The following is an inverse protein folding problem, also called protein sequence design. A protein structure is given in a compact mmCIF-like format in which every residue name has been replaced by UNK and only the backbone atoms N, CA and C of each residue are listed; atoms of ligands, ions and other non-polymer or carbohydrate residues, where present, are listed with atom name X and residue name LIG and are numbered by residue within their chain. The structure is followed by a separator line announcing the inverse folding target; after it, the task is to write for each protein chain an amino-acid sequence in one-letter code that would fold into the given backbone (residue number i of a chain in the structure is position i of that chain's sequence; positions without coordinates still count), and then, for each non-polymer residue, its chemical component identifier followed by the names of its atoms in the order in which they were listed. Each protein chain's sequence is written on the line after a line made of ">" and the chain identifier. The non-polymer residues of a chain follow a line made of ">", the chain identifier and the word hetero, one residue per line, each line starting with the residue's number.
data_IF_034350211627
#
_entry.id   IF_034350211627
#
_cell.length_a   1.000
_cell.length_b   1.000
_cell.length_c   1.000
_cell.angle_alpha   90.00
_cell.angle_beta   90.00
_cell.angle_gamma   90.00
#
_symmetry.space_group_name_H-M   'P 1'
#
loop_
_entity.id
_entity.type
_entity.pdbx_description
1 polymer ?
#
# COMPACT_ATOMS: atom_id res chain seq x y z
N UNK A 1 -39.00 -0.56 -43.35
CA UNK A 1 -38.53 -2.02 -43.16
C UNK A 1 -36.94 -1.83 -43.43
N UNK A 2 -36.05 -2.03 -41.98
CA UNK A 2 -34.73 -2.16 -42.25
C UNK A 2 -34.10 -3.74 -41.88
N UNK A 3 -33.61 -4.23 -42.58
CA UNK A 3 -33.06 -5.48 -42.89
C UNK A 3 -31.84 -5.62 -41.70
N UNK A 4 -32.02 -6.46 -40.84
CA UNK A 4 -31.45 -7.12 -39.63
C UNK A 4 -30.25 -8.00 -40.20
N UNK A 5 -29.02 -7.39 -40.41
CA UNK A 5 -27.94 -8.49 -40.32
C UNK A 5 -27.74 -9.85 -39.36
N UNK A 6 -27.64 -11.25 -39.73
CA UNK A 6 -27.69 -11.83 -38.57
C UNK A 6 -26.35 -11.76 -37.65
N UNK A 7 -26.34 -12.10 -36.24
CA UNK A 7 -25.09 -12.08 -35.16
C UNK A 7 -25.05 -13.43 -35.34
N UNK A 8 -23.87 -13.86 -35.78
CA UNK A 8 -23.01 -15.24 -35.82
C UNK A 8 -23.18 -15.44 -34.09
N UNK A 9 -24.06 -16.21 -34.04
CA UNK A 9 -23.69 -17.19 -32.49
C UNK A 9 -22.46 -18.26 -32.40
N UNK A 10 -21.64 -17.85 -31.97
CA UNK A 10 -20.04 -18.98 -31.46
C UNK A 10 -20.77 -20.03 -30.48
N UNK A 11 -21.11 -20.83 -31.22
CA UNK A 11 -20.99 -22.01 -30.05
C UNK A 11 -19.89 -22.65 -29.88
N UNK A 12 -19.97 -22.36 -28.33
CA UNK A 12 -18.93 -23.10 -27.34
C UNK A 12 -19.49 -24.72 -27.41
N UNK A 13 -19.42 -25.57 -28.25
CA UNK A 13 -19.28 -26.92 -27.77
C UNK A 13 -18.47 -27.41 -26.37
N UNK A 14 -19.28 -27.95 -25.26
CA UNK A 14 -18.48 -28.24 -24.43
C UNK A 14 -18.06 -29.94 -24.46
N UNK A 15 -16.51 -29.58 -24.50
CA UNK A 15 -15.93 -31.45 -24.75
C UNK A 15 -15.56 -31.84 -23.09
N UNK A 16 -16.38 -32.96 -22.82
CA UNK A 16 -16.46 -33.33 -22.04
C UNK A 16 -14.93 -34.26 -21.87
N UNK A 17 -13.71 -33.99 -21.73
CA UNK A 17 -13.19 -34.74 -21.27
C UNK A 17 -11.94 -34.04 -20.69
N UNK A 18 -10.91 -34.98 -19.32
CA UNK A 18 -9.69 -34.02 -18.49
C UNK A 18 -10.27 -33.15 -17.11
N UNK A 19 -11.69 -33.82 -16.62
CA UNK A 19 -11.82 -33.69 -15.33
C UNK A 19 -10.33 -33.97 -14.50
N UNK A 20 -9.57 -33.47 -14.14
CA UNK A 20 -8.38 -33.73 -12.65
C UNK A 20 -8.15 -32.69 -12.13
N UNK A 21 -8.68 -32.00 -11.46
CA UNK A 21 -8.05 -31.28 -9.91
C UNK A 21 -7.08 -31.45 -9.66
N UNK A 22 -5.89 -31.02 -9.77
CA UNK A 22 -4.72 -31.24 -8.76
C UNK A 22 -5.15 -30.46 -7.12
N UNK A 23 -5.45 -31.79 -6.36
CA UNK A 23 -5.63 -31.28 -4.95
C UNK A 23 -4.12 -30.37 -4.10
N UNK A 24 -4.41 -29.43 -4.52
CA UNK A 24 -2.93 -28.40 -3.91
C UNK A 24 -2.90 -28.99 -2.11
N UNK A 25 -1.96 -30.25 -2.28
CA UNK A 25 -1.76 -30.44 -1.44
C UNK A 25 -0.63 -29.52 -0.61
N UNK A 26 -1.47 -29.39 1.02
CA UNK A 26 -0.59 -28.50 1.91
C UNK A 26 0.64 -28.73 2.61
N UNK A 27 1.01 -30.01 1.98
CA UNK A 27 2.44 -30.42 2.75
C UNK A 27 3.65 -29.95 1.62
N UNK A 28 3.60 -29.35 0.43
CA UNK A 28 4.57 -28.46 -0.33
C UNK A 28 5.00 -26.97 -0.08
N UNK A 29 4.47 -26.64 0.84
CA UNK A 29 5.27 -25.20 1.47
C UNK A 29 6.29 -25.12 2.42
N UNK A 30 6.65 -26.36 3.03
CA UNK A 30 7.61 -26.58 3.49
C UNK A 30 9.08 -26.36 2.75
N UNK A 31 9.05 -26.07 2.11
CA UNK A 31 10.70 -26.10 1.05
C UNK A 31 11.14 -24.92 0.87
N UNK A 32 10.93 -23.39 1.43
CA UNK A 32 11.85 -22.23 1.99
C UNK A 32 12.11 -22.52 3.20
N UNK A 33 12.66 -23.03 3.64
CA UNK A 33 13.67 -22.95 5.10
C UNK A 33 15.27 -23.58 4.57
N UNK A 34 15.68 -23.09 3.37
CA UNK A 34 17.00 -24.29 2.47
C UNK A 34 18.74 -23.19 3.08
N UNK A 35 17.95 -21.76 4.20
CA UNK A 35 19.22 -21.50 4.27
C UNK A 35 19.54 -21.22 5.76
N UNK A 36 18.56 -21.75 6.97
CA UNK A 36 18.35 -21.89 8.00
C UNK A 36 18.75 -23.49 8.18
N UNK A 37 18.27 -24.32 7.36
CA UNK A 37 18.73 -25.75 7.61
C UNK A 37 20.30 -26.13 7.25
N UNK A 38 20.27 -25.49 5.73
CA UNK A 38 21.49 -25.36 5.58
C UNK A 38 23.15 -25.42 6.88
N UNK A 39 22.65 -23.97 7.42
CA UNK A 39 23.67 -23.43 8.13
C UNK A 39 23.68 -24.02 9.25
N UNK A 40 21.78 -24.51 10.13
CA UNK A 40 22.49 -25.21 11.46
C UNK A 40 23.26 -26.33 11.01
N UNK A 41 22.99 -27.49 9.92
CA UNK A 41 23.89 -28.53 9.10
C UNK A 41 25.49 -28.51 9.17
N UNK A 42 25.45 -27.15 9.25
CA UNK A 42 27.11 -27.06 9.02
C UNK A 42 27.62 -26.43 9.89
N UNK A 43 26.73 -26.15 11.22
CA UNK A 43 27.27 -25.69 12.37
C UNK A 43 27.28 -26.96 13.32
N UNK A 44 26.83 -28.07 13.29
CA UNK A 44 26.67 -29.71 13.98
C UNK A 44 27.98 -29.81 13.35
N UNK A 45 28.00 -29.91 11.94
CA UNK A 45 29.57 -30.56 11.60
C UNK A 45 30.86 -29.83 12.43
N UNK A 46 30.67 -28.45 12.52
CA UNK A 46 31.78 -27.64 12.69
C UNK A 46 32.21 -28.21 14.17
N UNK A 47 31.21 -27.86 14.76
CA UNK A 47 31.26 -28.23 16.24
C UNK A 47 31.30 -29.86 16.73
N UNK A 48 31.21 -31.22 15.54
CA UNK A 48 31.55 -32.09 16.00
C UNK A 48 33.29 -32.48 15.67
N UNK A 49 33.84 -31.55 14.73
CA UNK A 49 35.26 -31.44 13.49
C UNK A 49 35.86 -30.51 15.05
N UNK A 50 35.34 -29.98 15.82
CA UNK A 50 36.24 -29.63 17.26
C UNK A 50 36.25 -29.92 18.61
N UNK A 51 35.67 -30.91 18.31
CA UNK A 51 35.98 -31.89 19.58
C UNK A 51 36.98 -33.43 19.47
N UNK A 52 36.78 -33.93 18.43
CA UNK A 52 38.07 -34.85 17.50
C UNK A 52 39.09 -34.02 17.37
N UNK A 53 39.33 -32.94 17.60
CA UNK A 53 40.54 -32.31 17.28
C UNK A 53 41.59 -31.87 18.64
N UNK A 54 42.85 -32.74 19.16
CA UNK A 54 43.58 -32.48 19.53
C UNK A 54 44.85 -31.50 19.25
N UNK A 55 44.68 -30.70 18.29
CA UNK A 55 45.88 -29.37 17.44
C UNK A 55 45.07 -28.02 18.23
N UNK A 56 45.61 -27.07 18.99
CA UNK A 56 45.48 -25.87 19.79
C UNK A 56 44.44 -24.81 18.75
N UNK A 57 45.81 -25.06 17.80
CA UNK A 57 45.86 -23.99 16.71
C UNK A 57 44.59 -24.28 15.07
N UNK A 58 44.35 -25.50 15.53
CA UNK A 58 43.30 -25.77 14.14
C UNK A 58 41.87 -25.54 15.11
N UNK A 59 41.54 -25.53 16.41
CA UNK A 59 40.35 -25.40 16.89
C UNK A 59 40.42 -23.70 17.27
N UNK A 60 41.43 -23.03 17.27
CA UNK A 60 41.82 -21.14 17.14
C UNK A 60 41.23 -20.67 16.12
N UNK A 61 41.74 -21.11 14.78
CA UNK A 61 41.14 -21.27 13.48
C UNK A 61 39.44 -20.96 13.44
N UNK A 62 38.56 -22.05 13.53
CA UNK A 62 37.62 -22.63 13.71
C UNK A 62 36.78 -21.75 14.28
N UNK A 63 37.20 -21.32 15.40
CA UNK A 63 36.25 -20.61 16.40
C UNK A 63 36.41 -19.24 16.25
N UNK A 64 37.03 -18.76 15.40
CA UNK A 64 37.59 -17.37 15.22
C UNK A 64 36.40 -17.80 13.56
N UNK A 65 36.37 -18.36 12.97
CA UNK A 65 35.56 -18.06 11.48
C UNK A 65 34.38 -18.75 11.58
N UNK A 66 33.68 -19.17 12.99
CA UNK A 66 32.44 -19.25 13.41
C UNK A 66 32.21 -17.82 14.01
N UNK A 67 32.69 -16.73 14.63
CA UNK A 67 32.67 -15.77 14.82
C UNK A 67 32.54 -14.89 14.70
N UNK A 68 33.41 -14.90 12.79
CA UNK A 68 33.20 -14.58 11.88
C UNK A 68 31.60 -14.09 11.07
N UNK A 69 31.62 -15.33 11.17
CA UNK A 69 30.09 -15.77 10.30
C UNK A 69 29.16 -15.39 11.58
N UNK A 70 29.30 -15.48 12.68
CA UNK A 70 28.18 -15.12 13.57
C UNK A 70 28.11 -13.44 13.26
N UNK A 71 29.06 -13.06 13.58
CA UNK A 71 29.19 -11.47 12.92
C UNK A 71 28.50 -10.95 11.94
N UNK A 72 28.60 -11.52 10.89
CA UNK A 72 28.22 -11.08 9.42
C UNK A 72 26.99 -11.38 9.39
N UNK A 73 26.35 -13.00 10.32
CA UNK A 73 24.76 -12.48 9.98
C UNK A 73 24.00 -11.50 11.13
N UNK A 74 24.33 -11.26 12.17
CA UNK A 74 24.19 -10.37 12.65
C UNK A 74 23.84 -8.90 12.09
N UNK A 75 24.61 -7.97 11.38
CA UNK A 75 24.61 -7.54 10.81
C UNK A 75 23.39 -7.44 9.68
N UNK A 76 22.77 -8.32 8.91
CA UNK A 76 21.81 -8.80 7.96
C UNK A 76 20.53 -8.91 8.51
N UNK A 77 20.14 -8.92 9.87
CA UNK A 77 19.17 -9.14 10.49
C UNK A 77 18.57 -7.51 10.84
N UNK A 78 18.64 -6.47 10.56
CA UNK A 78 18.55 -5.13 11.38
C UNK A 78 17.74 -4.60 10.04
N UNK A 79 17.73 -4.76 8.60
CA UNK A 79 16.65 -4.54 7.60
C UNK A 79 15.39 -4.85 7.71
N UNK A 80 14.47 -5.55 8.37
CA UNK A 80 13.47 -5.83 8.14
C UNK A 80 12.20 -5.13 8.99
N UNK A 81 12.77 -4.07 9.70
CA UNK A 81 11.16 -3.12 9.96
C UNK A 81 10.98 -1.89 9.25
N UNK A 82 11.58 -1.50 8.34
CA UNK A 82 11.42 -0.47 7.36
C UNK A 82 9.97 -0.56 6.16
N UNK A 83 9.97 -1.61 6.09
CA UNK A 83 9.09 -1.88 4.72
C UNK A 83 7.89 -1.71 5.37
N UNK A 84 7.30 -2.18 6.16
CA UNK A 84 6.18 -2.14 7.38
C UNK A 84 5.71 -0.58 7.57
N UNK A 85 6.05 0.00 7.32
CA UNK A 85 5.21 1.38 7.25
C UNK A 85 4.58 1.89 6.40
N UNK A 86 5.90 1.64 5.23
CA UNK A 86 5.15 2.49 3.82
C UNK A 86 3.72 1.58 3.14
N UNK A 87 4.15 0.71 3.66
CA UNK A 87 3.00 -0.49 3.26
C UNK A 87 1.93 -0.26 3.83
N UNK A 88 1.57 -0.29 5.13
CA UNK A 88 0.36 -0.03 5.64
C UNK A 88 0.17 1.63 5.50
N UNK A 89 1.01 2.95 5.33
CA UNK A 89 0.12 3.59 4.40
C UNK A 89 -0.48 3.77 3.33
N UNK A 90 0.43 2.71 2.42
CA UNK A 90 -0.30 2.49 1.34
C UNK A 90 -1.59 1.83 1.59
N UNK A 91 -1.68 1.01 2.01
CA UNK A 91 -3.15 0.27 2.41
C UNK A 91 -4.08 0.99 3.16
N UNK A 92 -3.40 1.99 4.04
CA UNK A 92 -4.25 3.41 4.37
C UNK A 92 -4.88 4.21 3.29
N UNK A 93 -4.46 4.68 2.04
CA UNK A 93 -4.69 5.23 0.77
C UNK A 93 -5.44 4.24 0.30
N UNK A 94 -5.26 3.38 0.33
CA UNK A 94 -6.09 2.24 -0.70
C UNK A 94 -7.56 2.03 -0.02
N UNK A 95 -7.57 1.80 1.54
CA UNK A 95 -8.87 1.73 1.97
C UNK A 95 -9.62 2.98 2.15
N UNK A 96 -9.15 4.44 2.09
CA UNK A 96 -9.75 5.43 2.01
C UNK A 96 -10.38 5.45 0.57
N UNK A 97 -9.54 5.23 -0.55
CA UNK A 97 -10.00 5.02 -2.00
C UNK A 97 -11.46 4.29 -2.09
N UNK A 98 -11.78 2.88 -1.32
CA UNK A 98 -12.35 1.84 -1.60
C UNK A 98 -14.48 2.53 -0.85
N UNK A 99 -14.33 3.46 -0.17
CA UNK A 99 -15.14 4.16 0.39
C UNK A 99 -15.91 4.94 -0.42
N UNK A 100 -15.60 5.65 -2.15
CA UNK A 100 -15.59 6.30 -3.43
C UNK A 100 -16.71 5.91 -3.63
N UNK A 101 -17.02 4.42 -4.50
CA UNK A 101 -18.34 3.78 -4.56
C UNK A 101 -19.24 4.15 -4.08
N UNK A 102 -19.30 4.16 -2.59
CA UNK A 102 -20.67 4.58 -1.60
C UNK A 102 -21.04 5.84 -1.21
N UNK A 103 -20.00 6.84 -1.55
CA UNK A 103 -19.69 8.05 -2.04
C UNK A 103 -20.84 8.90 -3.24
N UNK A 104 -20.01 7.77 -4.21
CA UNK A 104 -20.80 7.84 -5.74
C UNK A 104 -22.34 7.61 -5.58
N UNK A 105 -22.63 6.82 -4.89
CA UNK A 105 -23.81 6.05 -4.81
C UNK A 105 -24.69 6.82 -4.17
N UNK A 106 -24.32 7.14 -3.11
CA UNK A 106 -25.28 8.39 -2.15
C UNK A 106 -25.22 9.41 -2.47
N UNK A 107 -24.58 10.15 -2.85
CA UNK A 107 -24.59 11.34 -4.03
C UNK A 107 -25.67 11.07 -5.08
N UNK A 108 -25.45 9.90 -5.86
CA UNK A 108 -26.32 9.84 -7.01
C UNK A 108 -27.62 9.80 -6.65
N UNK A 109 -28.16 8.75 -5.70
CA UNK A 109 -29.26 8.50 -4.74
C UNK A 109 -30.29 9.92 -4.19
N UNK A 110 -29.47 10.93 -3.47
CA UNK A 110 -29.54 11.87 -2.89
C UNK A 110 -29.81 13.15 -3.83
N UNK A 111 -29.43 13.49 -5.38
CA UNK A 111 -29.12 13.96 -6.62
C UNK A 111 -28.40 14.78 -6.37
N UNK A 112 -27.06 14.61 -5.66
CA UNK A 112 -25.58 16.00 -4.91
C UNK A 112 -25.02 15.95 -6.08
N UNK A 113 -23.78 16.77 -6.28
CA UNK A 113 -22.84 16.86 -7.41
C UNK A 113 -21.81 15.95 -6.79
N UNK A 114 -20.84 15.90 -7.67
CA UNK A 114 -19.66 15.09 -6.91
C UNK A 114 -18.28 16.02 -6.60
N UNK A 115 -18.57 17.31 -6.90
CA UNK A 115 -17.98 18.62 -6.53
C UNK A 115 -18.90 18.67 -4.98
N UNK A 116 -17.66 18.96 -4.30
CA UNK A 116 -17.97 19.74 -2.67
C UNK A 116 -17.32 20.65 -2.65
N UNK A 117 -16.79 21.70 -3.11
CA UNK A 117 -16.10 22.75 -2.77
C UNK A 117 -15.64 23.41 -1.28
N UNK A 118 -16.70 22.88 -0.38
CA UNK A 118 -17.07 23.36 0.94
C UNK A 118 -16.24 22.61 1.52
N UNK A 119 -16.75 21.35 1.44
CA UNK A 119 -16.07 19.96 1.81
C UNK A 119 -14.50 19.78 1.70
N UNK A 120 -14.38 19.82 0.42
CA UNK A 120 -12.95 19.70 -0.22
C UNK A 120 -11.93 21.31 0.70
N UNK A 121 -12.04 22.01 0.83
CA UNK A 121 -11.58 22.99 1.49
C UNK A 121 -11.71 22.41 3.26
N UNK A 122 -12.65 22.10 3.92
CA UNK A 122 -12.39 21.51 4.74
C UNK A 122 -11.13 20.15 5.31
N UNK A 123 -11.76 19.31 4.38
CA UNK A 123 -10.83 18.33 4.37
C UNK A 123 -9.17 18.89 4.25
N UNK A 124 -8.63 19.52 3.12
CA UNK A 124 -7.34 20.41 2.91
C UNK A 124 -7.13 20.56 4.53
N UNK A 125 -7.96 21.36 5.05
CA UNK A 125 -7.87 22.52 5.86
C UNK A 125 -7.29 21.54 7.18
N UNK A 126 -8.15 20.63 7.70
CA UNK A 126 -7.75 19.15 8.29
C UNK A 126 -6.73 18.97 8.76
N UNK A 127 -6.33 18.59 6.88
CA UNK A 127 -5.05 17.68 6.55
C UNK A 127 -3.94 18.77 6.97
N UNK A 128 -3.54 19.59 6.37
CA UNK A 128 -2.63 21.18 7.09
C UNK A 128 -2.14 21.21 8.48
N UNK A 129 -3.51 21.06 9.16
CA UNK A 129 -3.40 21.50 10.54
C UNK A 129 -2.66 20.36 11.08
N UNK A 130 -3.04 18.96 10.73
CA UNK A 130 -2.83 17.87 11.25
C UNK A 130 -0.99 17.58 10.32
N UNK A 131 -0.91 17.65 9.60
CA UNK A 131 0.53 17.67 9.49
C UNK A 131 1.40 19.15 10.03
N UNK A 132 1.34 20.26 10.14
CA UNK A 132 1.89 20.94 11.00
C UNK A 132 1.94 20.56 12.17
N UNK A 133 1.51 19.88 13.26
CA UNK A 133 1.58 19.53 14.37
C UNK A 133 2.54 18.47 14.41
N UNK A 134 2.84 17.78 13.52
CA UNK A 134 3.78 16.55 12.83
C UNK A 134 4.68 16.81 12.31
N UNK A 135 5.46 18.89 12.16
CA UNK A 135 5.91 19.03 11.43
C UNK A 135 6.82 18.73 9.87
N UNK A 136 5.79 18.42 9.29
CA UNK A 136 5.41 18.76 7.30
C UNK A 136 5.45 19.28 6.87
N UNK A 137 5.90 20.10 6.36
CA UNK A 137 5.09 21.15 4.89
C UNK A 137 3.82 21.31 4.60
N UNK A 138 3.22 22.36 4.74
CA UNK A 138 2.06 22.48 4.61
C UNK A 138 1.45 22.35 3.46
N UNK A 139 2.23 23.14 2.43
CA UNK A 139 1.99 22.81 0.68
C UNK A 139 2.17 21.83 0.08
N UNK A 140 3.00 21.09 0.74
CA UNK A 140 3.20 19.44 0.25
C UNK A 140 1.71 18.93 0.45
N UNK A 141 1.87 18.75 1.78
CA UNK A 141 0.64 18.30 2.44
C UNK A 141 -0.96 18.25 1.74
N UNK A 142 -0.72 19.62 1.21
CA UNK A 142 -1.98 20.51 0.65
C UNK A 142 -2.03 19.62 -0.58
N UNK A 143 -1.16 20.08 -1.45
CA UNK A 143 -0.82 19.35 -2.83
C UNK A 143 -1.19 18.15 -2.74
N UNK A 144 -1.02 16.97 -1.38
CA UNK A 144 -0.97 15.27 -1.47
C UNK A 144 -2.22 15.10 -1.57
N UNK A 145 -3.00 15.82 -0.13
CA UNK A 145 -4.69 15.81 -0.43
C UNK A 145 -5.64 16.15 -1.54
N UNK A 146 -4.93 17.46 -1.96
CA UNK A 146 -6.05 17.90 -3.74
C UNK A 146 -5.51 16.68 -4.32
N UNK A 147 -4.32 16.01 -4.55
CA UNK A 147 -4.33 14.60 -5.36
C UNK A 147 -5.38 13.02 -5.12
N UNK A 148 -5.11 13.13 -3.66
CA UNK A 148 -6.19 12.19 -3.26
C UNK A 148 -7.67 13.01 -3.21
N UNK A 149 -8.19 13.73 -3.26
CA UNK A 149 -9.79 14.40 -3.94
C UNK A 149 -9.65 14.44 -5.31
N UNK A 150 -8.88 14.38 -5.74
CA UNK A 150 -8.85 14.48 -7.33
C UNK A 150 -9.36 12.95 -8.07
N UNK A 151 -8.42 11.75 -7.47
CA UNK A 151 -9.08 10.74 -7.67
C UNK A 151 -9.60 10.16 -6.79
N UNK A 152 -10.09 10.90 -5.91
CA UNK A 152 -11.34 10.12 -5.43
C UNK A 152 -12.86 10.67 -6.21
N UNK A 153 -12.28 11.86 -6.93
CA UNK A 153 -13.39 12.06 -7.55
C UNK A 153 -13.49 11.29 -9.08
N UNK A 154 -12.55 10.98 -9.58
CA UNK A 154 -12.33 10.33 -10.85
C UNK A 154 -12.81 8.97 -10.56
N UNK A 155 -12.72 8.41 -9.00
CA UNK A 155 -13.63 7.02 -9.14
C UNK A 155 -14.92 7.22 -8.76
N UNK A 156 -15.71 8.38 -8.61
CA UNK A 156 -16.98 8.78 -8.24
C UNK A 156 -17.53 9.39 -9.98
N UNK A 157 -17.10 9.75 -10.52
CA UNK A 157 -16.75 10.00 -11.85
C UNK A 157 -17.24 8.70 -12.82
N UNK A 158 -16.22 7.92 -12.59
CA UNK A 158 -16.41 6.76 -13.15
C UNK A 158 -17.45 5.63 -13.01
N UNK A 159 -17.88 5.59 -12.08
CA UNK A 159 -18.84 4.78 -11.37
C UNK A 159 -20.12 5.61 -11.48
N UNK A 160 -20.23 6.59 -11.52
CA UNK A 160 -21.47 7.37 -11.56
C UNK A 160 -21.76 7.04 -13.44
N UNK A 161 -21.05 7.26 -14.34
CA UNK A 161 -21.19 6.54 -15.81
C UNK A 161 -21.40 5.25 -15.45
N UNK A 162 -21.18 4.39 -14.90
CA UNK A 162 -21.61 2.77 -15.03
C UNK A 162 -22.93 2.97 -14.74
N UNK A 163 -23.34 3.45 -13.65
CA UNK A 163 -24.84 3.26 -13.15
C UNK A 163 -25.82 3.90 -14.37
N UNK A 164 -25.42 4.61 -15.48
CA UNK A 164 -26.62 5.04 -16.34
C UNK A 164 -26.80 3.94 -17.01
N UNK A 165 -26.24 3.04 -17.48
CA UNK A 165 -26.36 1.95 -18.50
C UNK A 165 -26.61 0.74 -17.37
N UNK A 166 -25.82 0.37 -16.36
CA UNK A 166 -25.57 -0.99 -14.71
C UNK A 166 -26.19 -0.05 -13.66
N UNK A 167 -27.62 -0.01 -13.75
CA UNK A 167 -28.39 0.47 -12.65
C UNK A 167 -28.00 -0.85 -11.34
N UNK A 168 -27.65 -0.29 -9.99
CA UNK A 168 -27.52 -1.55 -8.75
C UNK A 168 -29.40 -1.02 -8.12
N UNK A 169 -28.63 -2.24 -7.43
CA UNK A 169 -29.97 -2.55 -6.13
C UNK A 169 -29.33 -1.98 -4.76
N UNK A 170 -27.98 -1.98 -5.11
CA UNK A 170 -26.99 -1.99 -4.04
C UNK A 170 -27.87 -0.84 -2.67
N UNK A 171 -27.50 -0.78 -1.82
CA UNK A 171 -27.82 0.50 -0.96
C UNK A 171 -25.81 1.33 -0.15
N UNK A 172 -25.66 2.32 -0.70
CA UNK A 172 -24.44 2.96 -0.01
C UNK A 172 -24.85 2.88 1.54
N UNK A 173 -23.28 2.44 1.84
CA UNK A 173 -23.19 3.24 3.41
C UNK A 173 -23.91 4.90 3.78
N UNK A 174 -24.32 4.90 5.40
CA UNK A 174 -24.49 6.05 5.49
C UNK A 174 -23.38 7.04 5.17
N UNK A 175 -23.66 8.35 4.19
CA UNK A 175 -22.30 9.03 4.23
C UNK A 175 -21.86 9.82 5.92
N UNK A 176 -23.00 10.26 6.52
CA UNK A 176 -22.83 10.96 7.64
C UNK A 176 -22.07 10.00 8.83
N UNK A 177 -22.69 9.22 9.48
CA UNK A 177 -22.46 8.06 10.09
C UNK A 177 -21.36 7.26 10.69
N UNK A 178 -21.20 6.88 8.93
CA UNK A 178 -19.92 6.07 8.83
C UNK A 178 -18.64 6.39 7.74
N UNK A 179 -19.31 6.91 6.86
CA UNK A 179 -18.48 6.99 5.89
C UNK A 179 -17.52 8.24 5.96
N UNK A 180 -17.87 9.85 6.24
CA UNK A 180 -16.87 10.67 6.78
C UNK A 180 -16.57 10.51 7.59
N UNK A 181 -16.67 9.67 9.32
CA UNK A 181 -15.71 9.60 9.99
C UNK A 181 -14.96 8.75 9.81
N UNK A 182 -14.83 7.56 9.02
CA UNK A 182 -13.86 6.84 8.56
C UNK A 182 -12.87 7.32 7.51
N UNK A 183 -13.39 8.59 7.15
CA UNK A 183 -12.54 9.54 6.06
C UNK A 183 -12.08 10.38 6.89
N UNK A 184 -12.19 10.78 7.88
CA UNK A 184 -11.46 11.52 8.69
C UNK A 184 -10.76 10.86 9.22
N UNK A 185 -10.58 10.03 9.81
CA UNK A 185 -9.89 9.05 10.91
C UNK A 185 -8.98 8.49 9.84
N UNK A 186 -9.02 8.04 8.33
CA UNK A 186 -7.96 7.40 7.54
C UNK A 186 -7.31 8.63 6.94
N UNK A 187 -7.51 9.83 6.55
CA UNK A 187 -6.66 10.98 6.62
C UNK A 187 -5.71 11.40 7.63
N UNK A 188 -6.23 11.31 9.18
CA UNK A 188 -5.66 11.54 10.12
C UNK A 188 -4.38 10.21 9.84
N UNK A 189 -4.64 9.27 9.63
CA UNK A 189 -3.80 7.75 10.01
C UNK A 189 -2.62 8.41 8.63
N UNK A 190 -3.33 8.24 7.37
CA UNK A 190 -2.33 8.72 6.46
C UNK A 190 -0.94 9.91 6.61
N UNK A 191 -1.64 10.83 7.39
CA UNK A 191 -0.57 11.79 7.52
C UNK A 191 0.63 11.60 8.42
N UNK A 192 -0.42 10.67 10.05
CA UNK A 192 1.11 10.34 11.10
C UNK A 192 1.65 9.60 10.37
N UNK A 193 0.99 8.40 9.57
CA UNK A 193 2.33 6.76 8.66
C UNK A 193 3.25 8.06 8.04
N UNK A 194 2.96 8.70 7.41
CA UNK A 194 3.87 9.56 6.79
C UNK A 194 4.59 10.45 7.24
N UNK A 195 4.55 11.03 8.63
CA UNK A 195 5.24 11.65 9.40
C UNK A 195 5.95 10.30 10.17
N UNK A 196 5.29 9.73 10.37
CA UNK A 196 6.73 8.58 11.22
C UNK A 196 7.83 7.84 9.71
N UNK A 197 7.13 7.15 8.57
CA UNK A 197 8.08 6.65 7.67
C UNK A 197 9.12 7.72 6.99
N UNK A 198 8.69 9.30 7.23
CA UNK A 198 9.48 10.44 6.84
C UNK A 198 10.75 10.44 7.97
N UNK A 199 10.55 10.38 9.15
CA UNK A 199 11.09 9.84 10.59
C UNK A 199 12.62 9.00 11.02
N UNK A 200 11.38 7.71 10.22
CA UNK A 200 11.81 6.38 10.71
C UNK A 200 13.26 6.50 9.48
N UNK A 201 12.80 6.63 8.27
CA UNK A 201 13.49 5.74 7.20
C UNK A 201 13.90 6.91 5.79
N UNK A 202 13.57 8.09 6.06
CA UNK A 202 13.45 8.94 5.32
C UNK A 202 12.69 9.43 4.43
N UNK A 203 12.71 10.16 3.06
CA UNK A 203 12.06 10.10 2.08
C UNK A 203 11.53 9.18 1.55
N UNK A 204 10.22 9.21 0.67
CA UNK A 204 10.23 8.18 -0.20
C UNK A 204 10.55 8.02 -1.44
N UNK A 205 10.87 6.82 -2.22
CA UNK A 205 11.90 6.71 -3.17
C UNK A 205 10.93 6.14 -4.50
N UNK A 206 11.07 6.99 -5.79
CA UNK A 206 10.60 6.36 -7.20
C UNK A 206 10.30 4.91 -6.82
N UNK A 207 11.37 4.11 -6.74
CA UNK A 207 11.45 2.85 -6.32
C UNK A 207 10.28 2.33 -5.76
N UNK A 208 9.66 2.75 -4.91
CA UNK A 208 8.25 1.99 -4.40
C UNK A 208 7.13 2.26 -5.06
N UNK A 209 7.05 2.83 -6.12
CA UNK A 209 6.08 2.78 -7.06
C UNK A 209 5.44 1.80 -7.33
N UNK A 210 5.97 0.49 -7.59
CA UNK A 210 6.10 -0.94 -7.88
C UNK A 210 4.78 -1.38 -6.65
N UNK A 211 5.38 -1.37 -5.55
CA UNK A 211 4.81 -2.12 -3.85
C UNK A 211 3.66 -1.06 -4.25
N UNK A 212 3.61 0.52 -4.02
CA UNK A 212 2.51 1.21 -4.46
C UNK A 212 1.04 1.24 -5.38
N UNK A 213 1.61 0.60 -6.65
CA UNK A 213 0.86 0.33 -7.53
C UNK A 213 0.22 -0.89 -7.50
N UNK A 214 0.63 -1.98 -7.00
CA UNK A 214 0.11 -3.40 -5.94
C UNK A 214 -0.82 -3.07 -5.44
N UNK A 215 -0.20 -2.28 -4.32
CA UNK A 215 -1.81 -1.85 -2.99
C UNK A 215 -3.18 -1.24 -2.90
N UNK A 216 -2.57 -0.03 -4.42
CA UNK A 216 -3.72 0.19 -5.01
C UNK A 216 -4.68 -0.20 -5.83
N UNK A 217 -5.43 -1.46 -5.68
CA UNK A 217 -6.38 -2.09 -5.89
C UNK A 217 -7.60 -1.97 -6.39
N UNK A 218 -8.00 0.02 -5.42
CA UNK A 218 -9.84 -0.02 -6.11
C UNK A 218 -10.21 0.13 -7.20
N UNK A 219 -11.22 -0.45 -7.54
CA UNK A 219 -11.83 0.04 -8.65
C UNK A 219 -12.11 0.79 -9.28
N UNK A 220 -11.78 1.64 -10.68
CA UNK A 220 -11.64 2.57 -10.91
C UNK A 220 -10.76 3.61 -11.02
N UNK A 221 -9.35 2.80 -9.95
CA UNK A 221 -8.23 3.60 -9.78
C UNK A 221 -7.41 2.99 -11.34
N UNK A 222 -6.87 4.27 -11.65
CA UNK A 222 -6.04 3.84 -13.33
C UNK A 222 -4.71 4.17 -13.00
N UNK A 223 -3.86 4.03 -13.61
CA UNK A 223 -2.23 3.83 -13.84
C UNK A 223 -2.22 5.43 -13.45
N UNK A 224 -2.71 6.51 -14.67
CA UNK A 224 -2.59 7.93 -14.53
C UNK A 224 -2.52 8.18 -12.41
N UNK A 225 -4.20 7.89 -11.88
CA UNK A 225 -4.04 8.24 -10.83
C UNK A 225 -3.46 7.64 -9.37
N UNK A 226 -2.59 6.45 -9.67
CA UNK A 226 -1.46 5.87 -9.28
C UNK A 226 -0.47 7.11 -9.54
N UNK A 227 -0.06 7.32 -10.24
CA UNK A 227 1.41 8.16 -10.87
C UNK A 227 0.78 9.68 -9.99
N UNK A 228 -0.46 10.09 -10.21
CA UNK A 228 -0.36 11.27 -9.71
C UNK A 228 -0.58 11.22 -8.09
N UNK A 229 -1.02 10.03 -7.46
CA UNK A 229 -0.86 10.27 -5.79
C UNK A 229 0.66 10.11 -5.24
N UNK A 230 1.34 8.99 -6.15
CA UNK A 230 2.54 8.48 -5.68
C UNK A 230 3.62 9.75 -5.98
N UNK A 231 3.20 10.59 -6.87
CA UNK A 231 4.19 12.00 -7.45
C UNK A 231 4.11 13.05 -6.08
N UNK A 232 3.18 13.13 -5.80
CA UNK A 232 2.45 13.99 -4.92
C UNK A 232 2.91 13.51 -3.40
N UNK A 233 3.07 12.48 -3.29
CA UNK A 233 3.71 11.62 -1.92
C UNK A 233 5.41 11.85 -2.09
N UNK A 234 6.32 11.84 -3.11
CA UNK A 234 7.26 11.94 -3.03
C UNK A 234 7.83 13.29 -2.73
N UNK A 235 7.04 14.30 -3.25
CA UNK A 235 7.34 15.89 -2.68
C UNK A 235 7.28 15.87 -1.09
N UNK A 236 6.46 15.26 -0.19
CA UNK A 236 6.47 15.47 1.36
C UNK A 236 7.67 15.18 2.06
N UNK A 237 7.95 16.19 2.92
CA UNK A 237 9.29 16.41 3.22
C UNK A 237 8.66 17.15 4.77
N UNK A 238 9.97 17.37 6.12
CA UNK A 238 9.46 17.72 7.08
C UNK A 238 10.10 18.97 6.90
N UNK A 239 9.27 19.94 7.94
CA UNK A 239 9.78 21.48 7.95
C UNK A 239 11.74 21.40 8.24
N UNK A 240 12.38 22.48 7.58
CA UNK A 240 13.30 22.66 8.64
C UNK A 240 13.62 23.78 9.19
N UNK A 241 14.27 23.62 10.46
CA UNK A 241 14.39 24.66 11.53
C UNK A 241 14.38 26.12 10.73
N UNK A 242 14.44 26.50 10.17
CA UNK A 242 14.40 28.02 9.11
C UNK A 242 13.00 28.73 8.95
N UNK A 243 12.15 27.15 8.59
CA UNK A 243 10.55 27.49 8.03
C UNK A 243 9.57 27.73 9.16
N UNK A 244 10.06 27.12 10.13
CA UNK A 244 9.23 27.41 11.78
C UNK A 244 9.49 28.78 12.07
N UNK A 245 10.37 29.46 12.08
CA UNK A 245 10.30 31.01 12.44
C UNK A 245 9.23 32.06 11.47
N UNK A 246 8.99 31.50 10.32
CA UNK A 246 8.12 32.59 9.58
C UNK A 246 6.57 32.36 9.28
N UNK A 247 6.35 31.00 9.91
CA UNK A 247 4.34 30.66 10.19
C UNK A 247 4.17 30.93 11.42
N UNK A 248 5.10 31.66 12.37
CA UNK A 248 4.46 32.50 13.82
C UNK A 248 4.04 33.90 13.59
N UNK A 249 4.31 34.41 12.64
CA UNK A 249 3.88 35.67 12.49
C UNK A 249 3.09 36.23 11.17
#
# INVERSE_FOLDING_TARGET
>A
MQQILPIQVVNCQADQSILRCPTHNVKDRLASSNNLFMVLQTFELALVKTRQSANPSFRRTIVKNIMLSLFLISIFSLQASAENISKELFKAMNERLSYMEDVALFKANHHRPIEDIEREKLVIKKAVITARSLGIEATQIENFFQAQIAVAKAIQYRYRADLLSKPTTRKPKDLQKFVRPELVQLGETIINKIAARIKSEGQFQPTQFSEFSEIIDVKYVSQSDKRLLFDALLKIKLQTKKSAVRSNS
#
